data_IF_867407202712
#
_entry.id   IF_867407202712
#
_cell.length_a   1.000
_cell.length_b   1.000
_cell.length_c   1.000
_cell.angle_alpha   90.00
_cell.angle_beta   90.00
_cell.angle_gamma   90.00
#
_symmetry.space_group_name_H-M   'P 1'
#
loop_
_entity.id
_entity.type
_entity.pdbx_description
1 polymer ?
#
# COMPACT_ATOMS: atom_id res chain seq x y z
N UNK A 1 -10.80 -9.29 2.12
CA UNK A 1 -11.55 -7.91 2.64
C UNK A 1 -10.84 -6.63 1.97
N UNK A 2 -9.95 -6.49 2.29
CA UNK A 2 -9.47 -5.40 0.90
C UNK A 2 -9.86 -5.61 -0.67
N UNK A 3 -9.71 -6.86 -0.88
CA UNK A 3 -10.43 -6.96 -2.68
C UNK A 3 -12.07 -6.63 -2.89
N UNK A 4 -12.40 -7.27 -1.83
CA UNK A 4 -13.61 -6.73 -1.56
C UNK A 4 -14.07 -5.47 -1.44
N UNK A 5 -13.79 -4.83 -0.88
CA UNK A 5 -14.24 -3.27 -0.32
C UNK A 5 -13.19 -2.47 -1.49
N UNK A 6 -12.84 -2.63 -2.33
CA UNK A 6 -12.23 -1.74 -3.36
C UNK A 6 -12.23 -2.13 -4.56
N UNK A 7 -12.86 -3.28 -4.42
CA UNK A 7 -13.36 -3.99 -5.80
C UNK A 7 -12.06 -4.38 -6.94
N UNK A 8 -11.68 -5.33 -6.60
CA UNK A 8 -10.44 -6.18 -7.02
C UNK A 8 -9.48 -5.07 -7.71
N UNK A 9 -8.53 -4.36 -6.25
CA UNK A 9 -7.74 -3.53 -6.00
C UNK A 9 -6.21 -4.48 -7.54
N UNK A 10 -5.59 -3.31 -7.60
CA UNK A 10 -4.08 -3.92 -7.96
C UNK A 10 -2.79 -3.29 -6.78
N UNK A 11 -2.52 -4.23 -6.66
CA UNK A 11 -1.82 -4.44 -5.30
C UNK A 11 -0.15 -4.27 -5.99
N UNK A 12 0.82 -3.46 -5.46
CA UNK A 12 2.07 -3.54 -5.26
C UNK A 12 2.64 -4.90 -4.66
N UNK A 13 3.11 -5.30 -5.46
CA UNK A 13 3.96 -6.36 -4.94
C UNK A 13 5.70 -6.55 -4.37
N UNK A 14 6.22 -7.22 -4.06
CA UNK A 14 7.62 -8.29 -4.04
C UNK A 14 7.51 -9.06 -5.12
N UNK A 15 8.79 -9.02 -6.20
CA UNK A 15 8.28 -9.74 -7.15
C UNK A 15 8.70 -11.02 -6.72
N UNK A 16 9.63 -11.78 -5.53
CA UNK A 16 10.17 -12.47 -4.82
C UNK A 16 8.56 -13.33 -4.69
N UNK A 17 7.94 -13.32 -4.36
CA UNK A 17 6.43 -13.18 -4.15
C UNK A 17 5.80 -14.08 -4.85
N UNK A 18 6.40 -14.03 -6.86
CA UNK A 18 5.49 -14.23 -7.70
C UNK A 18 6.29 -15.99 -7.98
N UNK A 19 7.15 -16.32 -7.20
CA UNK A 19 7.90 -17.55 -7.66
C UNK A 19 7.46 -18.37 -6.37
N UNK A 20 6.74 -17.80 -5.83
CA UNK A 20 5.78 -19.27 -4.55
C UNK A 20 4.72 -20.03 -5.72
N UNK A 21 4.58 -20.89 -5.75
CA UNK A 21 3.53 -22.13 -6.45
C UNK A 21 2.25 -21.33 -5.83
N UNK A 22 1.47 -22.18 -6.87
CA UNK A 22 0.08 -21.49 -6.63
C UNK A 22 -0.17 -20.09 -6.38
N UNK A 23 0.53 -19.58 -5.08
CA UNK A 23 0.40 -17.93 -5.07
C UNK A 23 0.89 -17.07 -5.91
N UNK A 24 1.60 -17.32 -6.36
CA UNK A 24 2.14 -16.50 -7.66
C UNK A 24 1.38 -16.90 -8.87
N UNK A 25 0.91 -17.38 -9.28
CA UNK A 25 -0.55 -17.73 -10.48
C UNK A 25 -1.16 -16.96 -9.96
N UNK A 26 -1.94 -17.09 -8.34
CA UNK A 26 -3.03 -16.40 -7.90
C UNK A 26 -2.55 -14.66 -8.34
N UNK A 27 -1.40 -14.03 -7.79
CA UNK A 27 -0.72 -12.91 -7.81
C UNK A 27 -0.48 -12.37 -9.41
N UNK A 28 -0.68 -13.38 -10.79
CA UNK A 28 -0.66 -12.87 -11.96
C UNK A 28 -2.09 -12.76 -11.80
N UNK A 29 -3.12 -13.89 -12.07
CA UNK A 29 -4.27 -13.33 -12.21
C UNK A 29 -5.13 -12.42 -11.81
N UNK A 30 -4.61 -12.24 -10.65
CA UNK A 30 -5.45 -10.77 -9.78
C UNK A 30 -4.80 -9.38 -10.69
N UNK A 31 -3.73 -9.43 -11.95
CA UNK A 31 -3.41 -8.32 -12.30
C UNK A 31 -1.97 -7.51 -10.98
N UNK A 32 -1.60 -7.99 -10.30
CA UNK A 32 -0.46 -7.54 -9.44
C UNK A 32 0.66 -6.82 -10.44
N UNK A 33 1.36 -6.03 -9.61
CA UNK A 33 2.45 -5.52 -10.40
C UNK A 33 3.20 -5.33 -9.52
N UNK A 34 4.61 -6.43 -9.77
CA UNK A 34 6.13 -7.01 -9.13
C UNK A 34 6.95 -6.01 -9.28
N UNK A 35 7.24 -5.29 -7.89
CA UNK A 35 8.48 -4.82 -7.77
C UNK A 35 9.92 -5.45 -7.26
N UNK A 36 11.19 -5.06 -7.73
CA UNK A 36 12.48 -5.34 -7.26
C UNK A 36 12.59 -4.04 -6.26
N UNK A 37 13.22 -4.41 -5.08
CA UNK A 37 13.10 -3.68 -3.90
C UNK A 37 14.19 -2.59 -4.25
N UNK A 38 15.48 -3.30 -5.08
CA UNK A 38 17.21 -3.70 -4.45
C UNK A 38 17.19 -2.75 -5.68
N UNK A 39 17.02 -2.33 -6.58
CA UNK A 39 16.79 -1.54 -8.12
C UNK A 39 16.26 -0.61 -8.30
N UNK A 40 16.58 0.88 -7.21
CA UNK A 40 15.75 2.38 -7.73
C UNK A 40 16.96 2.71 -8.34
N UNK A 41 16.82 2.29 -9.98
CA UNK A 41 17.77 3.08 -10.60
C UNK A 41 17.17 2.65 -11.94
N UNK A 42 17.50 3.30 -13.21
CA UNK A 42 16.90 3.82 -14.47
C UNK A 42 16.12 2.34 -14.57
N UNK A 43 16.22 1.00 -14.52
CA UNK A 43 15.20 0.00 -14.94
C UNK A 43 13.64 0.08 -14.34
N UNK A 44 13.35 1.18 -14.01
CA UNK A 44 11.91 1.88 -13.47
C UNK A 44 10.63 2.56 -14.36
N UNK A 45 11.40 2.42 -15.26
CA UNK A 45 10.87 3.40 -16.36
C UNK A 45 9.73 2.48 -16.88
N UNK A 46 9.77 1.32 -16.98
CA UNK A 46 8.80 0.78 -17.48
C UNK A 46 7.97 0.29 -16.32
N UNK A 47 7.84 0.29 -15.06
CA UNK A 47 7.34 0.00 -14.10
C UNK A 47 6.09 1.20 -13.97
N UNK A 48 6.45 2.23 -13.96
CA UNK A 48 5.21 3.14 -13.76
C UNK A 48 4.47 3.00 -15.19
N UNK A 49 4.93 3.14 -16.27
CA UNK A 49 4.29 3.15 -17.25
C UNK A 49 3.83 1.70 -17.39
N UNK A 50 3.34 0.39 -16.40
CA UNK A 50 2.93 -0.57 -16.96
C UNK A 50 1.52 -0.76 -16.00
N UNK A 51 2.05 0.43 -14.63
CA UNK A 51 1.20 0.86 -13.60
C UNK A 51 0.13 1.83 -14.23
N UNK A 52 0.61 2.70 -15.07
CA UNK A 52 -0.22 3.86 -16.07
C UNK A 52 -1.50 2.79 -16.81
N UNK A 53 -0.83 2.22 -17.40
CA UNK A 53 -1.43 1.39 -18.64
C UNK A 53 -2.52 0.39 -17.92
N UNK A 54 -2.40 -0.28 -17.03
CA UNK A 54 -3.29 -1.14 -15.95
C UNK A 54 -4.28 -0.60 -15.29
N UNK A 55 -4.08 0.45 -14.62
CA UNK A 55 -4.75 1.68 -13.77
C UNK A 55 -5.92 2.34 -15.35
N UNK A 56 -5.31 2.62 -16.39
CA UNK A 56 -6.27 3.25 -17.34
C UNK A 56 -7.24 2.07 -18.06
N UNK A 57 -6.86 1.01 -18.53
CA UNK A 57 -7.49 -0.39 -18.67
C UNK A 57 -9.00 -0.79 -17.97
N UNK A 58 -8.22 -0.84 -16.46
CA UNK A 58 -9.34 -1.12 -15.44
C UNK A 58 -9.86 -0.47 -15.29
N UNK A 59 -9.42 0.75 -14.48
CA UNK A 59 -10.08 1.33 -14.32
C UNK A 59 -10.06 1.27 -12.57
N UNK A 60 -9.15 0.38 -11.74
CA UNK A 60 -9.20 -0.80 -10.66
C UNK A 60 -8.37 0.41 -9.82
N UNK A 61 -8.71 0.73 -8.79
CA UNK A 61 -8.10 1.13 -7.92
C UNK A 61 -6.46 0.21 -7.32
N UNK A 62 -5.11 1.21 -7.17
CA UNK A 62 -4.28 0.61 -7.12
C UNK A 62 -4.35 0.98 -5.44
N UNK A 63 -3.56 -0.37 -4.57
CA UNK A 63 -3.37 -0.11 -3.11
C UNK A 63 -1.53 -0.39 -2.97
N UNK A 64 -1.17 0.52 -2.35
CA UNK A 64 0.05 0.35 -1.56
C UNK A 64 0.08 0.77 0.03
N UNK A 65 0.86 -0.28 0.19
CA UNK A 65 1.53 -0.83 1.92
C UNK A 65 2.67 0.43 1.63
N UNK A 66 2.75 1.47 2.37
CA UNK A 66 3.25 2.65 2.80
C UNK A 66 4.39 2.24 3.52
N UNK A 67 4.32 1.39 4.63
CA UNK A 67 5.32 1.01 5.37
C UNK A 67 6.55 -0.05 4.85
N UNK A 68 6.42 -1.01 4.02
CA UNK A 68 6.61 -1.62 2.93
C UNK A 68 6.68 -3.08 3.61
N UNK A 69 6.45 -3.35 4.97
CA UNK A 69 6.55 -4.43 5.51
C UNK A 69 5.56 -4.41 6.95
N UNK A 70 5.43 -5.69 7.31
CA UNK A 70 4.75 -5.66 8.56
C UNK A 70 5.69 -4.72 9.79
N UNK A 71 5.03 -4.29 10.18
CA UNK A 71 5.59 -3.27 11.77
C UNK A 71 4.89 -3.75 12.61
N UNK A 72 5.30 -3.63 13.96
CA UNK A 72 4.73 -3.57 15.10
C UNK A 72 3.34 -2.39 15.48
N UNK A 73 2.51 -2.57 16.34
CA UNK A 73 1.58 -2.12 16.20
C UNK A 73 1.40 -0.65 16.48
N UNK A 74 2.38 -0.30 17.53
CA UNK A 74 3.27 0.90 17.87
C UNK A 74 4.03 1.73 17.11
N UNK A 75 4.65 0.85 15.81
CA UNK A 75 5.45 1.41 15.22
C UNK A 75 5.56 3.03 14.58
N UNK A 76 5.93 3.97 14.53
CA UNK A 76 5.62 5.19 13.48
C UNK A 76 6.85 5.56 12.29
N UNK A 77 7.34 4.78 12.24
CA UNK A 77 8.48 4.69 11.62
C UNK A 77 8.18 5.28 9.89
N UNK A 78 8.89 6.38 9.70
CA UNK A 78 8.45 7.06 8.60
C UNK A 78 8.22 5.99 7.18
N UNK A 79 7.64 6.44 6.73
CA UNK A 79 6.94 5.66 5.16
C UNK A 79 8.23 5.48 4.00
N UNK A 80 7.99 5.21 3.35
CA UNK A 80 8.76 4.54 2.05
C UNK A 80 9.09 5.91 1.15
N UNK A 81 9.57 6.26 0.55
CA UNK A 81 10.21 7.34 -0.30
C UNK A 81 9.68 6.91 -1.98
N UNK A 82 9.27 5.84 -1.96
CA UNK A 82 8.95 4.88 -2.95
C UNK A 82 6.99 5.38 -2.90
N UNK A 83 6.73 5.56 -1.92
CA UNK A 83 5.23 6.32 -2.04
C UNK A 83 4.80 7.36 -2.51
N UNK A 84 5.79 8.65 -2.19
CA UNK A 84 6.04 9.72 -2.77
C UNK A 84 6.54 9.71 -4.11
N UNK A 85 7.35 8.75 -4.98
CA UNK A 85 7.31 8.50 -5.84
C UNK A 85 6.00 8.25 -6.89
N UNK A 86 5.52 7.00 -6.23
CA UNK A 86 4.18 6.67 -7.16
C UNK A 86 3.11 7.88 -6.67
N UNK A 87 3.16 8.52 -6.07
CA UNK A 87 2.31 9.79 -6.26
C UNK A 87 2.72 10.89 -7.25
N UNK A 88 3.73 11.01 -7.09
CA UNK A 88 4.43 12.23 -8.34
C UNK A 88 4.41 11.60 -9.39
N UNK A 89 4.70 10.71 -9.74
CA UNK A 89 4.61 9.93 -11.38
C UNK A 89 3.58 9.43 -11.91
N UNK A 90 2.53 9.01 -10.89
CA UNK A 90 0.79 8.86 -11.55
C UNK A 90 0.38 9.89 -11.53
N UNK A 91 0.35 11.45 -10.95
CA UNK A 91 -0.28 12.18 -11.11
C UNK A 91 -1.91 11.85 -10.40
N UNK A 92 -2.35 10.91 -9.25
CA UNK A 92 -3.12 10.61 -9.05
C UNK A 92 -3.39 10.89 -7.66
N UNK A 93 -4.94 11.17 -7.22
CA UNK A 93 -5.15 11.49 -5.88
C UNK A 93 -4.91 10.40 -4.99
N UNK A 94 -4.50 10.51 -4.06
CA UNK A 94 -4.68 9.34 -3.19
C UNK A 94 -5.60 9.19 -1.85
N UNK A 95 -5.91 8.00 -1.58
CA UNK A 95 -7.12 7.39 -0.80
C UNK A 95 -5.85 7.24 0.57
N UNK A 96 -6.41 7.87 1.90
CA UNK A 96 -5.24 7.15 2.70
C UNK A 96 -6.48 6.00 3.52
N UNK A 97 -5.68 4.81 3.88
CA UNK A 97 -6.65 3.81 4.74
C UNK A 97 -6.18 3.43 6.02
N UNK A 98 -5.96 3.50 7.28
CA UNK A 98 -5.35 3.06 8.22
C UNK A 98 -6.46 1.58 8.73
N UNK A 99 -5.26 0.86 8.74
CA UNK A 99 -5.69 -0.48 9.44
C UNK A 99 -5.14 -0.88 11.05
N UNK A 100 -5.78 -1.20 11.94
CA UNK A 100 -5.19 -1.43 13.05
C UNK A 100 -4.87 -3.37 12.81
N UNK A 101 -4.76 -4.11 12.28
CA UNK A 101 -5.02 -5.41 11.88
C UNK A 101 -3.12 -5.68 12.87
N UNK A 102 -2.43 -4.74 12.99
CA UNK A 102 -1.35 -5.53 14.15
C UNK A 102 -1.70 -6.00 15.22
N UNK A 103 -2.71 -5.10 15.50
CA UNK A 103 -3.06 -5.30 17.37
C UNK A 103 -4.20 -6.58 16.82
N UNK A 104 -4.40 -7.22 16.47
CA UNK A 104 -5.23 -8.73 16.18
C UNK A 104 -4.18 -9.65 15.82
N UNK A 105 -3.44 -9.69 14.67
CA UNK A 105 -2.37 -10.38 14.23
C UNK A 105 -1.15 -9.57 13.90
N UNK A 106 -0.32 -9.63 14.58
CA UNK A 106 0.68 -8.97 15.17
C UNK A 106 1.86 -10.24 14.53
N UNK A 107 2.80 -9.27 13.63
CA UNK A 107 4.21 -9.54 13.20
C UNK A 107 4.86 -10.97 13.75
N UNK A 108 4.88 -10.88 15.08
CA UNK A 108 5.45 -11.94 15.85
C UNK A 108 4.86 -12.37 16.93
N UNK A 109 4.08 -13.45 17.13
CA UNK A 109 3.26 -13.77 18.46
C UNK A 109 2.07 -14.64 18.18
N UNK A 110 0.88 -14.63 18.54
CA UNK A 110 0.15 -15.43 18.52
C UNK A 110 -1.26 -14.59 17.92
N UNK A 111 -2.48 -14.66 16.98
CA UNK A 111 -3.81 -14.32 16.84
C UNK A 111 -4.09 -13.69 18.22
N UNK A 112 -4.74 -12.54 18.08
CA UNK A 112 -5.50 -12.44 19.36
C UNK A 112 -7.10 -11.90 18.57
N UNK A 113 -7.87 -13.50 19.45
CA UNK A 113 -9.01 -13.59 18.72
C UNK A 113 -10.34 -12.45 19.23
N UNK A 114 -10.17 -12.36 20.03
CA UNK A 114 -11.22 -11.14 20.97
C UNK A 114 -10.62 -9.61 20.84
N UNK A 115 -10.20 -9.27 19.71
CA UNK A 115 -9.94 -8.19 18.99
C UNK A 115 -10.43 -7.73 17.98
N UNK A 116 -10.67 -6.29 17.84
CA UNK A 116 -11.56 -5.93 16.51
C UNK A 116 -10.37 -4.96 15.83
N UNK A 117 -10.82 -5.89 14.12
CA UNK A 117 -10.07 -5.17 12.96
C UNK A 117 -10.70 -4.09 12.62
N UNK A 118 -10.54 -2.88 12.70
CA UNK A 118 -11.01 -2.25 12.21
C UNK A 118 -10.01 -1.03 10.98
N UNK A 119 -11.01 -0.31 9.81
CA UNK A 119 -10.78 -0.22 8.57
C UNK A 119 -11.30 1.20 8.89
N UNK A 120 -10.37 1.90 8.76
CA UNK A 120 -10.57 3.78 8.71
C UNK A 120 -10.88 4.37 7.26
N UNK A 121 -11.41 4.50 6.16
CA UNK A 121 -11.23 5.35 5.16
C UNK A 121 -11.14 6.64 5.39
N UNK A 122 -10.04 7.05 4.97
CA UNK A 122 -9.81 9.16 5.68
C UNK A 122 -10.09 9.52 4.29
N UNK A 123 -10.17 11.06 4.37
CA UNK A 123 -10.61 11.59 3.58
C UNK A 123 -9.45 11.96 2.26
N UNK A 124 -9.46 11.92 1.02
CA UNK A 124 -8.52 11.92 0.16
C UNK A 124 -7.41 13.23 0.37
N UNK A 125 -6.08 12.72 -0.37
CA UNK A 125 -5.28 13.81 -0.85
C UNK A 125 -5.33 14.19 -1.84
N UNK A 126 -5.40 14.95 -2.48
CA UNK A 126 -5.13 15.41 -4.00
C UNK A 126 -4.07 15.49 -4.25
N UNK A 127 -4.12 15.29 -5.94
CA UNK A 127 -2.27 15.75 -6.32
C UNK A 127 -2.49 17.11 -6.23
N UNK A 128 -1.27 17.59 -6.46
CA UNK A 128 -0.42 18.71 -6.53
C UNK A 128 0.69 19.13 -5.35
N UNK A 129 0.45 18.34 -4.31
CA UNK A 129 1.44 18.33 -3.69
C UNK A 129 3.03 18.27 -3.60
N UNK A 130 4.02 18.45 -2.97
CA UNK A 130 5.40 18.17 -2.80
C UNK A 130 5.41 17.14 -2.37
N UNK A 131 6.26 15.82 -2.96
CA UNK A 131 6.79 14.46 -2.14
C UNK A 131 6.63 15.05 -0.77
N UNK A 132 7.57 15.68 -0.36
CA UNK A 132 7.59 15.19 1.07
C UNK A 132 6.69 15.74 1.82
N UNK A 133 5.92 17.02 1.38
CA UNK A 133 4.55 17.10 2.01
C UNK A 133 3.78 16.42 1.73
N UNK A 134 3.31 15.84 0.78
CA UNK A 134 2.31 14.56 0.62
C UNK A 134 2.84 13.34 1.63
N UNK A 135 4.06 12.73 2.08
CA UNK A 135 4.25 12.06 3.11
C UNK A 135 3.83 12.19 4.67
N UNK A 136 4.86 13.69 4.42
CA UNK A 136 4.12 14.13 5.81
C UNK A 136 2.81 13.84 6.23
N UNK A 137 1.59 14.82 5.29
CA UNK A 137 0.11 14.45 5.19
C UNK A 137 -0.17 13.30 5.17
N UNK A 138 0.44 12.24 4.46
CA UNK A 138 -0.05 11.14 4.69
C UNK A 138 0.19 10.41 5.90
N UNK A 139 1.14 10.07 6.40
CA UNK A 139 1.96 10.04 7.96
C UNK A 139 0.55 10.30 9.00
N UNK A 140 0.80 11.73 8.76
CA UNK A 140 -0.17 11.94 9.88
C UNK A 140 -1.36 11.81 9.82
N UNK A 141 -2.16 11.77 8.70
CA UNK A 141 -3.38 11.20 8.79
C UNK A 141 -3.71 9.99 9.34
N UNK A 142 -2.48 8.96 8.33
CA UNK A 142 -2.88 7.20 9.20
C UNK A 142 -2.43 7.48 10.48
N UNK A 143 -1.41 7.64 10.86
CA UNK A 143 -0.46 7.49 12.19
C UNK A 143 -1.59 7.94 13.34
N UNK A 144 -2.67 9.23 12.88
CA UNK A 144 -3.14 9.92 14.16
C UNK A 144 -4.65 9.47 14.23
N UNK A 145 -5.29 8.81 12.86
CA UNK A 145 -6.30 7.91 13.35
C UNK A 145 -6.12 6.39 13.79
N UNK A 146 -4.94 5.39 13.52
CA UNK A 146 -4.21 4.37 14.20
C UNK A 146 -4.54 4.68 15.69
N UNK A 147 -4.21 5.80 16.18
CA UNK A 147 -3.66 6.44 17.77
C UNK A 147 -5.32 6.50 18.24
N UNK A 148 -6.39 6.45 17.45
CA UNK A 148 -7.52 6.58 17.92
C UNK A 148 -7.73 5.19 18.59
N UNK A 149 -7.46 3.73 17.59
CA UNK A 149 -7.70 2.79 18.06
C UNK A 149 -6.94 1.93 18.69
N UNK A 150 -5.84 2.35 19.50
CA UNK A 150 -4.33 1.68 20.32
C UNK A 150 -4.76 1.39 21.62
#
# INVERSE_FOLDING_TARGET
YLQTIFNSPIFILKKELLWIPIFGWYLKKISSVAIKRNKISRDNLGFFDEIHEKINKSKRPLIIFPQGTRVEPNDRSPFKKGVGRVYEELKISCQPVAINSGNVWPKKGVIQPNKKITISILPPINYGLEKNEFLNNLENKIYSELNKHS
#
